data_IF_973947707837
#
_entry.id   IF_973947707837
#
_cell.length_a   1.000
_cell.length_b   1.000
_cell.length_c   1.000
_cell.angle_alpha   90.00
_cell.angle_beta   90.00
_cell.angle_gamma   90.00
#
_symmetry.space_group_name_H-M   'P 1'
#
loop_
_entity.id
_entity.type
_entity.pdbx_description
1 polymer ?
#
# COMPACT_ATOMS: atom_id res chain seq x y z
N UNK A 1 -9.73 -13.55 -8.29
CA UNK A 1 -9.19 -14.66 -8.48
C UNK A 1 -8.25 -14.99 -7.22
N UNK A 2 -7.88 -16.28 -6.83
CA UNK A 2 -6.95 -15.99 -5.39
C UNK A 2 -5.80 -15.86 -5.77
N UNK A 3 -5.25 -14.74 -6.09
CA UNK A 3 -3.87 -14.35 -6.77
C UNK A 3 -2.38 -14.83 -5.78
N UNK A 4 -2.20 -16.12 -6.06
CA UNK A 4 -1.00 -16.74 -5.74
C UNK A 4 0.12 -15.72 -6.39
N UNK A 5 0.69 -15.14 -5.17
CA UNK A 5 1.97 -13.93 -5.37
C UNK A 5 2.68 -14.84 -6.25
N UNK A 6 2.98 -14.36 -7.45
CA UNK A 6 3.54 -15.02 -8.63
C UNK A 6 4.68 -13.65 -9.64
N UNK A 7 4.45 -12.74 -8.98
CA UNK A 7 4.58 -11.43 -10.00
C UNK A 7 6.17 -10.63 -9.43
N UNK A 8 6.75 -11.45 -7.89
CA UNK A 8 8.08 -10.83 -7.91
C UNK A 8 9.13 -11.98 -6.92
N UNK A 9 9.84 -11.79 -7.19
CA UNK A 9 11.23 -12.52 -6.37
C UNK A 9 12.09 -11.53 -5.40
N UNK A 10 12.51 -11.89 -4.62
CA UNK A 10 13.90 -10.70 -4.34
C UNK A 10 15.12 -11.62 -4.52
N UNK A 11 16.04 -11.33 -4.31
CA UNK A 11 17.22 -11.85 -4.11
C UNK A 11 17.96 -12.56 -2.79
N UNK A 12 16.86 -11.97 -1.45
CA UNK A 12 17.12 -12.10 -0.68
C UNK A 12 15.99 -13.58 -0.12
N UNK A 13 15.12 -13.93 -0.65
CA UNK A 13 14.59 -15.08 -0.64
C UNK A 13 14.95 -16.42 -0.80
N UNK A 14 15.25 -17.36 0.66
CA UNK A 14 15.12 -18.34 0.29
C UNK A 14 13.81 -19.19 0.88
N UNK A 15 13.79 -20.59 1.25
CA UNK A 15 12.41 -20.52 0.89
C UNK A 15 11.65 -20.10 2.36
N UNK A 16 12.48 -20.20 3.63
CA UNK A 16 12.53 -19.79 5.11
C UNK A 16 11.84 -18.13 4.89
N UNK A 17 12.09 -17.34 3.70
CA UNK A 17 12.43 -15.83 3.72
C UNK A 17 11.62 -15.80 2.61
N UNK A 18 11.09 -16.77 2.08
CA UNK A 18 9.70 -16.45 0.97
C UNK A 18 8.61 -15.63 1.49
N UNK A 19 8.37 -14.81 0.62
CA UNK A 19 7.00 -13.35 0.79
C UNK A 19 5.57 -14.45 0.90
N UNK A 20 4.86 -14.33 2.05
CA UNK A 20 3.58 -14.94 2.49
C UNK A 20 2.81 -14.09 2.58
N UNK A 21 2.85 -12.81 1.85
CA UNK A 21 1.51 -11.48 1.94
C UNK A 21 1.01 -11.88 0.21
N UNK A 22 -0.65 -11.78 0.35
CA UNK A 22 -0.70 -12.15 -1.27
C UNK A 22 -1.05 -10.08 -1.50
N UNK A 23 -1.29 -9.75 -2.45
CA UNK A 23 -1.90 -8.56 -3.20
C UNK A 23 -3.07 -8.41 -3.07
N UNK A 24 -3.72 -7.71 -2.36
CA UNK A 24 -4.95 -7.01 -1.70
C UNK A 24 -5.08 -5.81 -2.72
N UNK A 25 -6.92 -6.20 -3.09
CA UNK A 25 -7.64 -5.02 -3.96
C UNK A 25 -8.66 -4.76 -3.93
N UNK A 26 -9.70 -4.09 -4.49
CA UNK A 26 -11.07 -3.87 -4.81
C UNK A 26 -11.72 -4.22 -5.81
N UNK A 27 -10.50 -5.23 -6.77
CA UNK A 27 -10.78 -5.34 -8.22
C UNK A 27 -11.19 -4.19 -9.09
N UNK A 28 -10.81 -3.09 -8.33
CA UNK A 28 -11.14 -1.59 -9.15
C UNK A 28 -9.72 -0.64 -9.74
N UNK A 29 -9.78 0.42 -10.57
CA UNK A 29 -8.90 1.31 -11.01
C UNK A 29 -8.77 2.37 -10.05
N UNK A 30 -9.56 2.46 -9.11
CA UNK A 30 -9.58 4.01 -8.75
C UNK A 30 -8.92 3.83 -6.75
N UNK A 31 -8.35 5.17 -6.54
CA UNK A 31 -7.30 4.87 -5.76
C UNK A 31 -8.50 4.33 -4.61
N UNK A 32 -7.47 3.66 -3.58
CA UNK A 32 -8.28 3.33 -2.28
C UNK A 32 -7.14 2.87 -1.34
N UNK A 33 -7.82 2.90 0.08
CA UNK A 33 -7.23 2.58 1.26
C UNK A 33 -7.35 1.43 1.81
N UNK A 34 -6.38 0.90 2.30
CA UNK A 34 -5.76 -0.69 3.06
C UNK A 34 -5.76 -0.14 4.33
N UNK A 35 -6.20 -1.08 5.19
CA UNK A 35 -6.33 -0.85 6.82
C UNK A 35 -5.98 -2.36 7.60
N UNK A 36 -4.83 -2.46 8.13
CA UNK A 36 -5.13 -2.98 9.03
C UNK A 36 -4.82 -2.86 10.65
N UNK A 37 -5.26 -3.32 11.85
CA UNK A 37 -5.23 -2.74 13.01
C UNK A 37 -4.75 -4.39 14.12
N UNK A 38 -3.32 -4.15 13.64
CA UNK A 38 -2.71 -5.87 14.93
C UNK A 38 -2.90 -5.10 16.20
N UNK A 39 -3.53 -5.91 16.99
CA UNK A 39 -3.22 -5.80 18.69
C UNK A 39 -1.77 -6.27 19.33
N UNK A 40 -0.89 -5.80 19.42
CA UNK A 40 0.54 -6.30 19.88
C UNK A 40 0.51 -6.72 21.47
N UNK A 41 0.91 -8.09 21.69
CA UNK A 41 1.09 -8.44 23.07
C UNK A 41 2.26 -7.78 24.34
N UNK A 42 3.34 -7.08 23.30
CA UNK A 42 4.18 -6.75 23.41
C UNK A 42 4.88 -5.58 22.66
N UNK A 43 5.28 -4.94 22.89
CA UNK A 43 6.31 -4.02 22.01
C UNK A 43 7.77 -4.86 21.22
N UNK A 44 7.59 -4.51 20.01
CA UNK A 44 8.78 -5.48 19.36
C UNK A 44 10.07 -4.80 19.57
N UNK A 45 11.33 -5.62 19.94
CA UNK A 45 12.21 -4.74 19.82
C UNK A 45 13.09 -4.37 18.21
N UNK A 46 12.46 -5.11 17.31
CA UNK A 46 12.55 -4.36 15.85
C UNK A 46 11.84 -4.79 15.16
N UNK A 47 11.42 -3.97 14.07
CA UNK A 47 10.54 -4.44 13.09
C UNK A 47 10.52 -3.32 11.77
N UNK A 48 10.13 -4.20 10.65
CA UNK A 48 10.28 -3.75 9.47
C UNK A 48 9.29 -4.18 8.29
N UNK A 49 8.70 -3.14 8.33
CA UNK A 49 7.69 -3.47 7.04
C UNK A 49 8.05 -3.17 5.52
N UNK A 50 7.96 -4.44 4.93
CA UNK A 50 7.98 -4.07 3.30
C UNK A 50 6.75 -4.04 2.87
N UNK A 51 6.74 -3.13 2.36
CA UNK A 51 5.29 -2.32 1.25
C UNK A 51 5.73 -2.39 -0.37
N UNK A 52 4.63 -2.49 -1.14
CA UNK A 52 4.24 -2.23 -2.38
C UNK A 52 3.09 -2.28 -2.54
N UNK A 53 2.73 -1.13 -3.67
CA UNK A 53 1.65 -0.89 -4.23
C UNK A 53 1.83 -0.80 -5.81
N UNK A 54 0.53 -1.65 -6.99
CA UNK A 54 0.78 -1.13 -8.17
C UNK A 54 -0.01 0.24 -8.11
N UNK A 55 0.83 0.75 -8.65
CA UNK A 55 0.73 2.56 -8.94
C UNK A 55 1.66 3.19 -7.79
N UNK A 56 0.94 4.16 -7.25
CA UNK A 56 2.09 4.73 -6.30
C UNK A 56 0.94 4.95 -4.49
N UNK A 57 1.54 4.71 -3.94
CA UNK A 57 1.58 4.88 -2.10
C UNK A 57 1.73 5.44 -1.09
N UNK A 58 1.26 6.24 -0.62
CA UNK A 58 1.48 6.44 1.04
C UNK A 58 1.50 6.06 1.99
N UNK A 59 2.17 5.05 2.67
CA UNK A 59 2.21 4.39 3.81
C UNK A 59 2.35 5.36 4.85
N UNK A 60 0.93 4.73 6.23
CA UNK A 60 1.01 5.34 7.46
C UNK A 60 1.20 4.29 8.46
N UNK A 61 1.42 4.69 9.68
CA UNK A 61 1.82 3.86 10.54
C UNK A 61 0.65 4.46 11.69
N UNK A 62 -0.31 4.71 12.85
CA UNK A 62 -0.63 5.13 13.96
C UNK A 62 -1.01 6.54 13.73
N UNK A 63 -1.27 6.98 12.69
CA UNK A 63 -1.55 8.29 12.11
C UNK A 63 -0.45 9.18 11.68
N UNK A 64 0.88 8.66 11.74
CA UNK A 64 1.93 9.48 11.14
C UNK A 64 2.47 9.26 10.26
N UNK A 65 1.70 9.63 8.67
CA UNK A 65 3.02 9.98 7.84
C UNK A 65 4.51 9.69 7.83
N UNK A 66 4.95 10.47 8.83
CA UNK A 66 6.35 10.44 8.80
C UNK A 66 6.97 9.09 9.54
N UNK A 67 6.24 8.22 9.75
CA UNK A 67 6.77 7.34 10.57
C UNK A 67 6.83 6.42 8.83
N UNK A 68 6.85 6.47 8.14
CA UNK A 68 7.53 6.22 6.60
C UNK A 68 8.59 6.55 6.32
N UNK A 69 9.56 7.32 6.80
CA UNK A 69 10.42 7.98 6.75
C UNK A 69 10.35 9.54 5.34
N UNK A 70 9.22 9.82 5.66
CA UNK A 70 8.59 11.26 5.08
C UNK A 70 9.15 10.92 3.16
N UNK A 71 8.73 9.41 2.81
CA UNK A 71 8.63 9.14 1.45
C UNK A 71 7.21 9.91 0.68
N UNK A 72 6.99 9.92 -0.55
CA UNK A 72 6.20 10.64 -1.37
C UNK A 72 6.13 9.74 -2.90
N UNK A 73 5.57 9.35 -3.51
CA UNK A 73 4.98 8.88 -4.68
C UNK A 73 5.47 7.25 -4.41
N UNK A 74 5.98 6.65 -3.60
CA UNK A 74 6.42 5.28 -3.78
C UNK A 74 5.65 4.66 -4.22
N UNK A 75 6.31 3.67 -5.17
CA UNK A 75 7.41 3.29 -5.93
C UNK A 75 7.77 4.20 -6.88
N UNK A 76 8.90 4.09 -7.39
CA UNK A 76 9.59 4.62 -8.94
C UNK A 76 8.79 3.96 -9.93
N UNK A 77 9.21 4.65 -11.30
CA UNK A 77 8.39 3.50 -12.39
C UNK A 77 8.88 3.01 -13.18
N UNK A 78 8.93 1.98 -13.10
CA UNK A 78 9.37 0.41 -13.66
C UNK A 78 8.34 -0.16 -14.79
N UNK A 79 9.28 -1.28 -15.16
CA UNK A 79 7.84 -2.33 -16.42
C UNK A 79 7.52 -3.28 -15.38
N UNK A 80 6.48 -2.90 -14.75
CA UNK A 80 5.65 -3.53 -13.67
C UNK A 80 5.32 -4.99 -13.96
N UNK A 81 5.09 -4.99 -15.33
CA UNK A 81 5.01 -6.67 -16.17
C UNK A 81 6.69 -7.85 -15.63
N UNK A 82 7.66 -6.70 -15.39
CA UNK A 82 9.33 -7.45 -15.48
C UNK A 82 9.57 -7.50 -13.87
N UNK A 83 9.16 -6.40 -13.25
CA UNK A 83 9.68 -5.94 -11.95
C UNK A 83 8.50 -4.49 -11.48
N UNK A 84 8.53 -4.89 -9.96
CA UNK A 84 7.76 -4.36 -9.18
C UNK A 84 9.13 -4.33 -7.95
N UNK A 85 8.96 -2.94 -7.68
CA UNK A 85 9.58 -2.49 -6.18
C UNK A 85 9.34 -2.91 -5.21
N UNK A 86 9.81 -2.38 -4.22
CA UNK A 86 9.23 -2.34 -2.58
C UNK A 86 10.06 -1.42 -1.98
N UNK A 87 9.08 -0.69 -0.63
CA UNK A 87 10.09 -0.05 0.39
C UNK A 87 10.13 -0.87 1.75
N UNK A 88 11.05 -0.76 2.40
CA UNK A 88 11.33 -1.12 3.87
C UNK A 88 11.17 0.21 4.25
N UNK A 89 10.29 -0.05 5.54
CA UNK A 89 10.58 0.78 6.66
C UNK A 89 10.45 0.16 7.98
N UNK A 90 11.01 0.63 9.14
CA UNK A 90 11.81 0.80 9.65
C UNK A 90 10.64 1.47 10.96
N UNK A 91 9.82 0.69 11.43
CA UNK A 91 8.86 0.64 12.61
C UNK A 91 9.09 0.84 13.67
N UNK A 92 10.30 0.34 14.28
CA UNK A 92 10.90 -0.02 15.69
C UNK A 92 9.99 1.04 16.94
N UNK A 93 10.59 2.10 16.64
CA UNK A 93 10.77 3.50 17.41
C UNK A 93 9.14 4.03 17.42
N UNK A 94 8.01 3.52 16.50
CA UNK A 94 6.61 3.58 16.45
C UNK A 94 5.26 2.86 17.06
N UNK A 95 5.82 1.72 17.29
CA UNK A 95 4.69 0.59 17.59
C UNK A 95 4.97 0.91 18.84
N UNK A 96 3.76 0.87 19.62
CA UNK A 96 3.01 0.45 21.19
C UNK A 96 3.03 -0.97 21.06
N UNK A 97 2.73 -0.87 22.56
CA UNK A 97 1.71 -2.31 23.23
C UNK A 97 0.44 -2.09 23.37
N UNK A 98 -0.03 -2.86 22.45
CA UNK A 98 -1.71 -2.91 22.31
C UNK A 98 -2.01 -2.85 20.66
N UNK A 99 -2.83 -2.12 20.77
CA UNK A 99 -3.34 -1.44 19.00
C UNK A 99 -2.18 -0.78 18.29
N UNK A 100 -2.04 -1.41 17.06
CA UNK A 100 -1.44 -0.41 16.39
C UNK A 100 -1.98 -0.10 14.98
N UNK A 101 -2.31 0.71 14.35
CA UNK A 101 -2.58 0.56 12.76
C UNK A 101 -1.84 0.80 11.63
N UNK A 102 -1.79 0.20 11.04
CA UNK A 102 -1.35 0.45 9.47
C UNK A 102 -1.85 0.54 8.21
N UNK A 103 -2.08 1.48 7.52
CA UNK A 103 -2.47 2.32 6.80
C UNK A 103 -1.47 2.27 5.30
N UNK A 104 -2.02 2.06 4.09
CA UNK A 104 -1.79 2.78 3.20
C UNK A 104 -2.74 3.43 1.75
N UNK A 105 -2.34 4.24 1.47
CA UNK A 105 -3.30 4.86 0.34
C UNK A 105 -2.62 4.87 -0.91
N UNK A 106 -3.36 4.23 -1.71
CA UNK A 106 -2.88 3.39 -3.15
C UNK A 106 -3.51 4.30 -4.30
N UNK A 107 -2.86 5.05 -4.95
CA UNK A 107 -3.17 6.04 -6.10
C UNK A 107 -2.49 5.56 -7.38
N UNK A 108 -3.39 5.95 -8.42
CA UNK A 108 -2.90 5.24 -10.09
C UNK A 108 -1.62 5.45 -10.35
N UNK A 109 -0.91 6.01 -9.48
CA UNK A 109 0.69 6.32 -10.65
C UNK A 109 0.76 6.28 -12.11
N UNK A 110 2.15 5.34 -12.26
CA UNK A 110 2.23 5.21 -13.61
C UNK A 110 1.61 3.66 -13.93
N UNK A 111 0.81 3.18 -13.48
CA UNK A 111 0.57 1.85 -13.19
C UNK A 111 -1.03 1.60 -14.02
N UNK A 112 -1.69 2.31 -13.27
CA UNK A 112 -3.27 2.07 -13.63
C UNK A 112 -3.73 3.59 -14.12
N UNK A 113 -4.66 3.71 -14.98
CA UNK A 113 -5.11 5.07 -15.55
C UNK A 113 -6.49 5.29 -15.96
N UNK A 114 -7.56 6.12 -15.68
CA UNK A 114 -8.74 6.24 -15.87
C UNK A 114 -8.93 6.40 -17.78
N UNK A 115 -9.86 5.84 -18.74
CA UNK A 115 -9.98 6.07 -19.84
C UNK A 115 -11.04 7.10 -20.25
N UNK A 116 -11.26 7.78 -18.99
CA UNK A 116 -12.38 9.21 -19.21
C UNK A 116 -11.61 10.32 -20.08
N UNK A 117 -12.64 10.47 -20.72
CA UNK A 117 -12.72 11.68 -22.21
C UNK A 117 -11.62 13.12 -21.50
N UNK A 118 -11.82 13.38 -20.67
CA UNK A 118 -11.54 14.74 -20.37
C UNK A 118 -9.86 14.83 -19.42
N UNK A 119 -9.39 14.09 -19.11
CA UNK A 119 -8.30 13.74 -18.44
C UNK A 119 -6.64 13.06 -19.18
N UNK A 120 -5.79 14.14 -19.13
CA UNK A 120 -4.79 13.56 -20.27
C UNK A 120 -3.75 12.54 -19.20
N UNK A 121 -3.65 11.66 -19.77
CA UNK A 121 -2.53 10.41 -19.43
C UNK A 121 -1.28 10.89 -19.92
N UNK A 122 -0.60 12.06 -20.89
CA UNK A 122 0.56 11.78 -21.45
C UNK A 122 1.15 12.90 -22.48
N UNK A 123 2.50 13.36 -22.26
CA UNK A 123 3.05 14.22 -22.88
C UNK A 123 3.08 14.48 -24.83
N UNK A 124 2.19 15.17 -25.13
CA UNK A 124 1.82 15.40 -26.64
C UNK A 124 3.06 15.25 -27.70
N UNK A 125 3.78 14.33 -28.03
CA UNK A 125 4.65 13.91 -28.87
C UNK A 125 3.93 12.63 -30.22
N UNK A 126 3.92 13.13 -30.76
CA UNK A 126 3.81 12.42 -32.24
C UNK A 126 3.00 10.85 -32.12
N UNK A 127 2.91 9.99 -31.45
CA UNK A 127 2.70 8.04 -31.21
C UNK A 127 1.05 7.87 -30.78
N UNK A 128 0.89 8.27 -29.58
CA UNK A 128 0.03 8.30 -28.75
C UNK A 128 -0.26 6.75 -27.61
N UNK A 129 0.85 6.20 -27.71
CA UNK A 129 0.83 4.67 -27.21
C UNK A 129 0.91 4.02 -25.90
N UNK A 130 0.58 5.29 -25.01
CA UNK A 130 0.76 4.71 -23.17
C UNK A 130 -0.37 3.97 -23.28
N UNK A 131 -0.08 2.53 -22.75
CA UNK A 131 -0.81 1.54 -22.32
C UNK A 131 -0.66 1.15 -20.54
N UNK A 132 -1.81 1.26 -20.08
CA UNK A 132 -1.75 1.16 -18.81
C UNK A 132 -1.11 -0.19 -18.64
N UNK A 133 -0.16 -0.55 -17.19
CA UNK A 133 0.65 -1.32 -16.92
C UNK A 133 -0.60 -2.64 -16.91
N UNK A 134 -1.76 -1.82 -15.87
CA UNK A 134 -2.99 -3.18 -15.32
C UNK A 134 -4.29 -2.31 -15.17
N UNK A 135 -5.40 -3.35 -14.93
CA UNK A 135 -6.61 -2.75 -14.89
C UNK A 135 -7.06 -2.35 -13.08
N UNK A 136 -6.29 -2.96 -12.01
CA UNK A 136 -6.52 -3.08 -11.02
C UNK A 136 -5.57 -2.66 -9.73
N UNK A 137 -5.87 -1.76 -8.75
CA UNK A 137 -4.61 -1.04 -7.65
C UNK A 137 -5.25 -2.46 -6.88
N UNK A 138 -3.62 -2.68 -6.41
CA UNK A 138 -3.61 -3.76 -5.36
C UNK A 138 -2.29 -3.27 -4.65
N UNK A 139 -2.21 -3.73 -3.36
CA UNK A 139 -1.58 -3.00 -1.87
C UNK A 139 -0.41 -5.04 -1.98
N UNK A 140 0.60 -4.51 -1.06
CA UNK A 140 1.07 -6.38 -0.62
C UNK A 140 1.90 -5.66 0.42
N UNK A 141 1.86 -6.24 1.64
CA UNK A 141 3.17 -5.74 2.62
C UNK A 141 3.25 -7.09 3.67
N UNK A 142 4.35 -7.40 3.78
CA UNK A 142 4.43 -8.39 4.79
C UNK A 142 5.76 -7.76 6.09
N UNK A 143 5.32 -7.79 7.17
CA UNK A 143 5.63 -6.92 8.48
C UNK A 143 6.26 -8.16 8.97
N UNK A 144 7.69 -7.75 9.51
CA UNK A 144 8.16 -8.51 10.59
C UNK A 144 8.78 -7.79 11.88
N UNK A 145 7.89 -8.94 12.84
CA UNK A 145 8.30 -8.16 14.03
C UNK A 145 8.96 -9.12 14.90
N UNK A 146 10.12 -8.69 15.35
CA UNK A 146 11.22 -9.59 16.28
C UNK A 146 11.03 -8.98 17.82
N UNK A 147 11.35 -10.08 18.72
CA UNK A 147 11.30 -9.79 20.15
C UNK A 147 12.10 -10.12 21.33
N UNK A 148 13.12 -9.77 22.40
CA UNK A 148 14.09 -9.77 22.82
C UNK A 148 14.23 -11.03 23.39
N UNK A 149 12.96 -12.18 23.42
CA UNK A 149 13.08 -13.48 23.63
C UNK A 149 13.71 -14.29 22.43
N UNK A 150 13.73 -13.61 21.58
CA UNK A 150 13.61 -14.72 19.95
C UNK A 150 12.83 -14.66 19.19
N UNK A 151 11.55 -14.67 19.99
CA UNK A 151 10.36 -14.91 19.20
C UNK A 151 10.41 -14.16 17.99
N UNK A 152 9.95 -14.22 16.69
CA UNK A 152 9.18 -13.83 16.11
C UNK A 152 7.89 -13.96 15.20
N UNK A 153 7.50 -12.37 14.44
CA UNK A 153 5.97 -12.74 13.87
C UNK A 153 6.03 -12.04 12.67
N UNK A 154 5.10 -12.39 11.94
CA UNK A 154 4.85 -11.44 10.58
C UNK A 154 3.49 -11.78 10.31
N UNK A 155 2.80 -10.28 10.06
CA UNK A 155 2.32 -9.69 9.58
C UNK A 155 1.68 -9.62 8.14
N UNK A 156 1.05 -10.11 7.46
CA UNK A 156 1.21 -10.02 6.11
C UNK A 156 -0.30 -9.53 5.38
N UNK A 157 -0.08 -8.99 3.70
CA UNK A 157 -1.35 -8.47 3.87
C UNK A 157 -2.43 -10.01 3.60
N UNK A 158 -3.58 -9.54 3.63
CA UNK A 158 -4.54 -10.88 3.47
C UNK A 158 -5.79 -10.33 3.34
N UNK A 159 -6.96 -11.33 3.52
CA UNK A 159 -8.11 -11.06 3.51
C UNK A 159 -9.16 -10.32 5.38
N UNK A 160 -8.39 -10.40 6.05
CA UNK A 160 -8.93 -9.67 7.26
C UNK A 160 -8.24 -8.49 7.30
N UNK A 161 -7.70 -7.75 6.21
CA UNK A 161 -7.58 -6.27 6.13
C UNK A 161 -9.22 -5.75 5.42
N UNK A 162 -8.89 -4.32 5.92
CA UNK A 162 -10.21 -3.67 5.79
C UNK A 162 -9.80 -2.56 3.93
N UNK A 163 -10.53 -2.74 3.10
CA UNK A 163 -10.34 -1.92 2.06
C UNK A 163 -11.53 -0.72 1.75
N UNK A 164 -11.17 0.43 1.40
CA UNK A 164 -12.23 1.01 1.65
C UNK A 164 -11.69 2.17 -0.07
N UNK A 165 -12.50 2.87 -0.40
CA UNK A 165 -12.69 3.53 -1.61
C UNK A 165 -12.41 4.99 -0.61
N UNK A 166 -11.31 5.39 -2.23
CA UNK A 166 -10.39 6.50 -1.39
C UNK A 166 -11.22 7.73 -2.09
N UNK A 167 -11.20 8.98 -0.93
CA UNK A 167 -11.74 10.67 -1.31
C UNK A 167 -11.38 11.11 -2.58
N UNK A 168 -9.76 10.27 -2.88
CA UNK A 168 -9.23 10.56 -4.09
C UNK A 168 -9.88 9.75 -5.00
N UNK A 169 -10.31 10.51 -6.10
CA UNK A 169 -11.33 9.34 -7.24
C UNK A 169 -10.03 9.00 -8.60
N UNK A 170 -8.92 10.05 -8.54
CA UNK A 170 -7.99 9.98 -9.79
C UNK A 170 -6.59 10.74 -8.91
N UNK A 171 -4.93 10.03 -8.97
CA UNK A 171 -4.23 10.73 -8.71
C UNK A 171 -2.74 9.99 -9.68
N UNK A 172 -3.02 10.67 -10.47
CA UNK A 172 -1.83 10.45 -11.88
C UNK A 172 -1.00 11.42 -12.16
N UNK A 173 0.11 10.87 -12.40
CA UNK A 173 1.69 11.96 -12.71
C UNK A 173 1.28 13.24 -14.04
N UNK A 174 0.53 12.55 -14.71
CA UNK A 174 0.11 13.12 -16.15
C UNK A 174 -1.39 13.99 -15.87
N UNK A 175 -2.41 12.95 -15.08
CA UNK A 175 -3.41 13.08 -15.55
C UNK A 175 -4.00 13.93 -13.87
N UNK A 176 -3.48 14.31 -12.96
CA UNK A 176 -3.70 15.33 -12.35
C UNK A 176 -4.39 14.49 -10.95
N UNK A 177 -4.37 15.22 -10.16
CA UNK A 177 -5.40 14.55 -8.55
C UNK A 177 -6.88 15.13 -8.63
N UNK A 178 -8.03 14.50 -8.07
CA UNK A 178 -9.07 14.82 -7.79
C UNK A 178 -9.42 13.97 -6.69
N UNK A 179 -9.58 15.31 -5.99
CA UNK A 179 -10.17 14.48 -4.23
C UNK A 179 -11.64 15.61 -3.53
N UNK A 180 -12.37 14.24 -3.33
CA UNK A 180 -13.41 15.07 -2.36
C UNK A 180 -12.92 14.81 -0.94
N UNK A 181 -12.76 15.67 -0.11
CA UNK A 181 -12.63 15.47 1.09
C UNK A 181 -14.11 15.64 2.15
N UNK A 182 -14.89 15.47 1.52
CA UNK A 182 -16.34 15.46 2.36
C UNK A 182 -16.82 14.06 3.15
N UNK A 183 -15.89 12.95 2.12
CA UNK A 183 -16.03 11.50 2.54
C UNK A 183 -14.71 11.06 3.17
N UNK A 184 -13.65 11.86 3.56
CA UNK A 184 -12.27 11.88 4.28
C UNK A 184 -12.88 10.80 5.66
N UNK A 185 -12.15 10.03 5.87
CA UNK A 185 -12.45 8.96 7.14
C UNK A 185 -11.59 9.61 8.18
N UNK A 186 -11.73 10.63 8.76
CA UNK A 186 -10.57 11.18 9.56
C UNK A 186 -10.40 10.36 10.87
N UNK A 187 -9.47 10.18 11.12
CA UNK A 187 -8.74 8.97 11.71
C UNK A 187 -8.34 7.70 11.62
N UNK A 188 -9.28 6.91 10.37
CA UNK A 188 -9.05 5.78 9.79
C UNK A 188 -7.94 4.89 10.10
N UNK A 189 -6.60 5.80 9.33
CA UNK A 189 -5.30 5.36 9.66
C UNK A 189 -4.38 5.31 10.70
N UNK A 190 -5.51 5.69 12.14
CA UNK A 190 -4.87 5.96 13.75
C UNK A 190 -5.74 4.66 14.36
N UNK A 191 -5.17 4.49 15.62
CA UNK A 191 -5.58 3.51 16.70
C UNK A 191 -6.94 4.38 16.93
N UNK A 192 -7.33 3.55 17.79
CA UNK A 192 -9.18 3.97 17.86
C UNK A 192 -10.21 4.22 17.20
N UNK A 193 -10.11 4.20 15.78
CA UNK A 193 -11.09 4.50 15.13
C UNK A 193 -11.95 3.64 15.20
N UNK A 194 -13.16 4.54 15.05
CA UNK A 194 -14.82 3.37 15.20
C UNK A 194 -14.90 3.35 13.63
N UNK A 195 -15.64 2.40 13.19
CA UNK A 195 -16.52 2.18 11.76
C UNK A 195 -17.58 2.74 11.77
N UNK A 196 -17.84 3.54 11.14
CA UNK A 196 -19.29 4.12 11.18
C UNK A 196 -19.98 3.02 10.69
N UNK A 197 -21.19 2.02 11.00
CA UNK A 197 -21.93 1.44 10.38
C UNK A 197 -22.53 2.11 9.01
N UNK A 198 -22.18 2.22 7.90
CA UNK A 198 -23.20 2.60 6.58
C UNK A 198 -23.38 1.25 6.08
#
# INVERSE_FOLDING_TARGET
>A
MPHTSLIFRTWFEDELNRWKGVWIGDNGNKPLYVRKAPCLDRKPSRAIAFASGLGHFNFVCNGDPAAANGHVLDLGWTNYHRTVQFVAYDLSNILEQGENVLGAHIGNGFYAGDQGDDHFFWPCYEDNTYVRYGNELCFFMDFHLFYDDGSRETITTGPDWRIRKSTTTLANIYSSETKDLRAYPAGWDAPGFQEDEQ
#
